data_IF_070284997417
#
_entry.id   IF_070284997417
#
_cell.length_a   1.000
_cell.length_b   1.000
_cell.length_c   1.000
_cell.angle_alpha   90.00
_cell.angle_beta   90.00
_cell.angle_gamma   90.00
#
_symmetry.space_group_name_H-M   'P 1'
#
loop_
_entity.id
_entity.type
_entity.pdbx_description
1 polymer ?
#
# COMPACT_ATOMS: atom_id res chain seq x y z
N UNK A 1 -6.62 -13.94 2.35
CA UNK A 1 -8.01 -14.89 3.04
C UNK A 1 -7.75 -15.67 3.79
N UNK A 2 -7.31 -16.91 3.66
CA UNK A 2 -7.51 -17.83 4.74
C UNK A 2 -6.28 -17.67 6.28
N UNK A 3 -4.87 -16.79 5.82
CA UNK A 3 -4.07 -16.39 6.89
C UNK A 3 -5.09 -15.61 7.76
N UNK A 4 -5.81 -14.40 7.61
CA UNK A 4 -6.70 -13.95 7.91
C UNK A 4 -8.13 -14.39 8.70
N UNK A 5 -8.40 -15.58 8.39
CA UNK A 5 -9.55 -16.79 9.33
C UNK A 5 -8.99 -17.10 10.28
N UNK A 6 -7.79 -18.01 9.67
CA UNK A 6 -6.65 -18.39 11.05
C UNK A 6 -6.42 -17.09 12.29
N UNK A 7 -5.81 -16.19 11.59
CA UNK A 7 -6.10 -14.96 13.07
C UNK A 7 -7.13 -14.40 13.72
N UNK A 8 -7.79 -14.04 12.66
CA UNK A 8 -9.13 -13.09 13.11
C UNK A 8 -10.50 -13.97 13.33
N UNK A 9 -10.83 -14.95 12.71
CA UNK A 9 -12.04 -15.80 12.66
C UNK A 9 -13.37 -15.62 11.70
N UNK A 10 -12.82 -15.16 10.79
CA UNK A 10 -13.39 -14.77 10.05
C UNK A 10 -12.28 -14.69 7.83
N UNK A 11 -13.33 -15.12 6.74
CA UNK A 11 -12.58 -14.42 5.71
C UNK A 11 -13.02 -13.27 4.95
N UNK A 12 -12.44 -12.37 4.88
CA UNK A 12 -12.12 -10.80 4.56
C UNK A 12 -12.64 -11.21 3.18
N UNK A 13 -13.73 -10.80 2.64
CA UNK A 13 -14.58 -10.32 1.73
C UNK A 13 -13.11 -9.67 0.36
N UNK A 14 -12.09 -8.49 1.06
CA UNK A 14 -11.00 -7.83 0.17
C UNK A 14 -10.01 -7.98 1.05
N UNK A 15 -9.22 -7.71 0.26
CA UNK A 15 -7.75 -7.52 1.43
C UNK A 15 -6.86 -6.69 0.62
N UNK A 16 -6.67 -5.59 1.70
CA UNK A 16 -5.75 -4.82 1.50
C UNK A 16 -4.37 -4.84 2.12
N UNK A 17 -3.48 -4.28 1.51
CA UNK A 17 -1.41 -4.55 1.96
C UNK A 17 -1.02 -3.20 1.82
N UNK A 18 -0.09 -3.29 2.42
CA UNK A 18 1.76 -1.91 2.30
C UNK A 18 2.40 -2.85 2.84
N UNK A 19 3.01 -2.71 1.50
CA UNK A 19 4.40 -3.46 2.21
C UNK A 19 5.66 -2.18 1.93
N UNK A 20 6.50 -2.03 3.14
CA UNK A 20 7.02 -0.65 3.10
C UNK A 20 7.74 -0.69 4.27
N UNK A 21 9.14 0.09 3.90
CA UNK A 21 9.60 0.25 5.90
C UNK A 21 8.87 1.36 6.74
N UNK A 22 8.73 0.97 8.28
CA UNK A 22 8.55 1.99 8.49
C UNK A 22 9.06 3.70 8.77
N UNK A 23 8.99 4.27 8.03
CA UNK A 23 9.17 5.50 8.31
C UNK A 23 8.62 6.55 7.68
N UNK A 24 8.64 7.70 8.60
CA UNK A 24 7.57 9.10 8.28
C UNK A 24 7.29 9.22 6.40
N UNK A 25 8.45 8.71 5.39
CA UNK A 25 8.27 8.79 4.00
C UNK A 25 6.91 8.13 3.68
N UNK A 26 6.80 7.36 4.15
CA UNK A 26 5.81 6.01 3.06
C UNK A 26 4.52 6.74 3.93
N UNK A 27 3.68 7.41 4.49
CA UNK A 27 2.72 8.24 4.56
C UNK A 27 1.47 7.27 4.93
N UNK A 28 1.87 5.84 6.09
CA UNK A 28 1.02 5.02 6.29
C UNK A 28 -0.05 5.30 7.43
N UNK A 29 -0.16 6.53 8.04
CA UNK A 29 -1.36 7.66 8.73
C UNK A 29 -2.23 7.53 7.65
N UNK A 30 -2.05 7.59 5.91
CA UNK A 30 -2.85 7.89 5.48
C UNK A 30 -3.69 6.94 4.92
N UNK A 31 -2.98 5.79 5.03
CA UNK A 31 -3.82 4.06 4.96
C UNK A 31 -5.33 4.58 5.77
N UNK A 32 -4.91 4.43 7.14
CA UNK A 32 -5.50 4.74 8.33
C UNK A 32 -6.80 5.48 8.08
N UNK A 33 -6.93 6.78 7.26
CA UNK A 33 -7.38 8.10 6.97
C UNK A 33 -8.04 7.45 5.68
N UNK A 34 -7.72 6.80 4.69
CA UNK A 34 -8.49 6.13 3.97
C UNK A 34 -9.80 4.85 4.36
N UNK A 35 -9.06 4.25 5.18
CA UNK A 35 -9.93 3.23 6.11
C UNK A 35 -11.10 3.43 6.66
N UNK A 36 -10.94 4.34 6.79
CA UNK A 36 -12.04 5.51 8.06
C UNK A 36 -13.23 5.63 6.83
N UNK A 37 -13.12 5.87 6.00
CA UNK A 37 -14.13 6.25 5.00
C UNK A 37 -14.59 4.67 4.31
N UNK A 38 -13.42 4.12 4.21
CA UNK A 38 -14.00 2.79 3.41
C UNK A 38 -14.84 1.50 4.69
N UNK A 39 -14.59 1.65 6.25
CA UNK A 39 -15.13 0.75 6.85
C UNK A 39 -16.61 1.78 6.77
N UNK A 40 -17.22 2.85 6.86
CA UNK A 40 -18.29 3.26 7.09
C UNK A 40 -19.03 2.47 5.50
N UNK A 41 -18.34 2.74 4.27
CA UNK A 41 -19.23 2.23 3.26
C UNK A 41 -19.36 0.46 2.99
N UNK A 42 -18.06 -0.33 3.57
CA UNK A 42 -18.48 -1.79 3.45
C UNK A 42 -19.33 -2.20 4.97
N UNK A 43 -19.19 -1.38 6.31
CA UNK A 43 -20.82 -1.38 6.77
C UNK A 43 -21.91 -1.34 6.19
N UNK A 44 -22.34 -0.63 5.54
CA UNK A 44 -23.53 -0.01 5.01
C UNK A 44 -23.80 -1.72 3.48
N UNK A 45 -22.98 -1.80 2.82
CA UNK A 45 -22.77 -2.77 1.88
C UNK A 45 -22.29 -4.27 2.53
N UNK A 46 -22.65 -4.58 4.22
CA UNK A 46 -22.40 -5.93 4.87
C UNK A 46 -21.18 -6.25 3.93
N UNK A 47 -20.13 -5.64 3.82
CA UNK A 47 -18.60 -6.35 3.18
C UNK A 47 -17.91 -6.41 4.29
N UNK A 48 -16.50 -7.23 4.11
CA UNK A 48 -15.59 -7.20 5.04
C UNK A 48 -14.59 -7.28 4.56
N UNK A 49 -13.10 -6.66 5.05
CA UNK A 49 -11.99 -6.63 4.96
C UNK A 49 -11.09 -6.73 5.54
N UNK A 50 -9.21 -6.79 5.18
CA UNK A 50 -8.54 -6.86 5.89
C UNK A 50 -7.32 -6.00 5.27
N UNK A 51 -6.30 -5.47 6.47
CA UNK A 51 -5.42 -4.69 5.40
C UNK A 51 -3.93 -5.29 6.17
N UNK A 52 -3.52 -6.09 5.62
CA UNK A 52 -2.13 -6.55 6.24
C UNK A 52 -0.70 -5.59 5.69
N UNK A 53 -0.45 -4.62 6.83
CA UNK A 53 0.91 -3.98 6.65
C UNK A 53 2.00 -4.94 7.36
N UNK A 54 2.73 -4.87 6.14
CA UNK A 54 4.27 -5.60 6.31
C UNK A 54 5.12 -4.63 6.48
N UNK A 55 5.89 -4.02 7.97
CA UNK A 55 6.84 -2.64 7.90
C UNK A 55 7.04 -2.83 9.12
N UNK A 56 8.62 -2.39 8.98
CA UNK A 56 9.81 -2.19 10.78
C UNK A 56 10.31 -1.38 10.07
N UNK A 57 11.11 -1.10 11.18
CA UNK A 57 12.21 -0.18 11.42
C UNK A 57 13.18 -1.16 11.66
N UNK A 58 13.12 -2.15 12.04
CA UNK A 58 14.12 -3.04 12.33
C UNK A 58 14.25 -4.26 11.44
N UNK A 59 15.66 -5.34 11.54
CA UNK A 59 15.76 -6.12 10.87
C UNK A 59 14.50 -7.44 11.02
N UNK A 60 14.33 -8.05 10.24
CA UNK A 60 13.63 -9.32 10.73
C UNK A 60 13.77 -10.12 11.99
N UNK A 61 13.03 -10.32 12.88
CA UNK A 61 13.32 -11.09 13.78
C UNK A 61 13.26 -12.66 13.79
N UNK A 62 13.82 -13.52 14.54
CA UNK A 62 14.47 -14.87 14.79
C UNK A 62 12.90 -15.42 14.29
N UNK A 63 12.89 -16.61 13.58
CA UNK A 63 11.76 -17.58 13.48
C UNK A 63 11.15 -18.29 15.18
N UNK A 64 12.42 -18.23 15.76
CA UNK A 64 11.86 -18.93 17.17
C UNK A 64 10.38 -18.16 17.85
N UNK A 65 11.43 -16.60 17.61
CA UNK A 65 10.70 -15.13 18.91
C UNK A 65 9.14 -15.35 18.00
N UNK A 66 9.28 -15.19 16.62
CA UNK A 66 7.97 -15.47 16.25
C UNK A 66 6.90 -16.04 16.48
N UNK A 67 7.67 -17.27 17.12
CA UNK A 67 6.43 -18.91 17.28
C UNK A 67 6.06 -18.59 18.69
N UNK A 68 7.22 -18.27 19.85
CA UNK A 68 7.31 -17.78 21.18
C UNK A 68 6.03 -16.65 21.57
N UNK A 69 6.25 -15.14 20.34
CA UNK A 69 5.14 -14.08 20.50
C UNK A 69 4.16 -14.86 20.07
N UNK A 70 3.71 -15.51 19.03
CA UNK A 70 2.40 -16.16 18.49
C UNK A 70 1.74 -16.83 20.03
N UNK A 71 2.46 -17.86 20.19
CA UNK A 71 1.65 -19.03 21.09
C UNK A 71 1.85 -18.82 22.31
N UNK A 72 2.87 -17.02 22.79
CA UNK A 72 2.55 -16.43 24.42
C UNK A 72 1.25 -15.34 24.00
N UNK A 73 1.06 -15.05 23.17
CA UNK A 73 0.17 -13.46 22.75
C UNK A 73 -0.85 -13.33 21.43
N UNK A 74 -0.98 -14.38 20.94
CA UNK A 74 -1.30 -14.34 19.84
C UNK A 74 -0.36 -13.36 18.68
N UNK A 75 0.52 -12.82 18.72
CA UNK A 75 1.52 -12.36 17.41
C UNK A 75 0.83 -12.82 16.19
N UNK A 76 0.51 -12.37 14.70
CA UNK A 76 0.31 -10.49 14.74
C UNK A 76 -0.57 -9.73 15.62
N UNK A 77 -2.00 -10.56 15.88
CA UNK A 77 -3.39 -9.64 16.33
C UNK A 77 -2.88 -9.37 17.40
N UNK A 78 -1.69 -9.46 18.41
CA UNK A 78 -1.57 -8.66 19.35
C UNK A 78 -0.10 -8.67 19.77
N UNK A 79 0.05 -7.22 20.18
CA UNK A 79 1.71 -6.84 20.51
C UNK A 79 1.83 -6.89 21.59
N UNK A 80 3.40 -6.75 22.21
CA UNK A 80 3.95 -6.17 23.27
C UNK A 80 4.73 -5.41 22.90
N UNK A 81 5.21 -4.19 23.71
CA UNK A 81 5.82 -3.18 23.48
C UNK A 81 7.41 -4.00 24.35
N UNK A 82 8.61 -3.27 23.25
CA UNK A 82 10.09 -3.92 23.81
C UNK A 82 10.57 -5.12 22.82
N UNK A 83 11.69 -5.50 23.06
CA UNK A 83 12.28 -6.35 22.60
C UNK A 83 11.64 -8.01 23.16
N UNK A 84 11.35 -9.06 21.97
CA UNK A 84 11.55 -8.99 20.87
C UNK A 84 10.58 -8.69 19.55
N UNK A 85 9.35 -7.97 20.50
CA UNK A 85 8.17 -7.32 19.51
C UNK A 85 8.64 -6.45 18.85
N UNK A 86 8.38 -5.31 19.49
CA UNK A 86 8.15 -4.05 19.04
C UNK A 86 9.33 -3.15 19.17
N UNK A 87 9.60 -1.95 18.32
CA UNK A 87 10.58 -1.00 18.02
C UNK A 87 9.42 0.30 19.11
N UNK A 88 10.08 1.39 19.46
CA UNK A 88 9.77 2.30 19.55
C UNK A 88 8.50 3.15 18.60
N UNK A 89 8.79 3.01 16.97
CA UNK A 89 8.45 3.63 16.32
C UNK A 89 6.83 2.37 15.53
N UNK A 90 7.85 0.96 16.21
CA UNK A 90 6.70 0.47 15.80
C UNK A 90 5.49 0.22 16.91
N UNK A 91 5.75 0.46 17.87
CA UNK A 91 4.79 0.73 19.08
C UNK A 91 3.92 1.89 18.98
N UNK A 92 4.77 2.64 18.37
CA UNK A 92 3.32 4.27 18.00
C UNK A 92 2.59 4.05 17.54
N UNK A 93 2.93 2.89 15.81
CA UNK A 93 2.14 2.87 14.83
C UNK A 93 0.98 1.86 15.26
N UNK A 94 1.51 0.81 16.27
CA UNK A 94 0.46 -0.23 16.63
C UNK A 94 -0.45 0.25 17.18
N UNK A 95 -0.16 1.36 18.11
CA UNK A 95 -1.20 1.98 19.19
C UNK A 95 -2.04 2.87 18.06
N UNK A 96 -2.29 3.42 17.09
CA UNK A 96 -2.63 3.89 16.26
C UNK A 96 -3.71 2.74 15.11
N UNK A 97 -3.03 1.61 14.97
CA UNK A 97 -3.91 0.08 14.43
C UNK A 97 -4.36 -0.02 15.60
N UNK A 98 -4.60 -0.27 16.78
CA UNK A 98 -5.74 -0.47 17.62
C UNK A 98 -6.45 -0.05 17.92
N UNK A 99 -6.44 1.97 17.81
CA UNK A 99 -7.05 2.77 17.71
C UNK A 99 -8.31 2.39 17.07
N UNK A 100 -8.28 2.13 15.56
CA UNK A 100 -8.70 2.09 14.46
C UNK A 100 -9.54 0.58 14.70
N UNK A 101 -8.70 -0.20 15.00
CA UNK A 101 -9.60 -2.05 15.27
C UNK A 101 -10.39 -1.81 15.79
N UNK A 102 -10.16 -0.94 17.27
CA UNK A 102 -10.85 -1.12 18.10
C UNK A 102 -12.84 -0.41 18.02
N UNK A 103 -12.67 0.43 17.13
CA UNK A 103 -13.77 1.59 16.25
C UNK A 103 -14.41 0.52 15.21
N UNK A 104 -13.85 0.06 14.59
CA UNK A 104 -14.05 -0.51 13.32
C UNK A 104 -14.69 -1.99 13.83
N UNK A 105 -15.83 -2.32 12.53
CA UNK A 105 -16.64 -3.27 12.74
C UNK A 105 -16.13 -4.13 11.24
N UNK A 106 -16.36 -3.63 10.40
CA UNK A 106 -16.09 -4.70 9.02
C UNK A 106 -14.57 -4.57 8.42
N UNK A 107 -13.95 -4.02 9.12
CA UNK A 107 -12.11 -3.95 8.50
C UNK A 107 -11.37 -3.61 9.57
N UNK A 108 -10.55 -4.93 9.34
CA UNK A 108 -9.10 -4.81 10.46
C UNK A 108 -7.87 -4.69 9.68
N UNK A 109 -7.02 -4.30 10.79
CA UNK A 109 -5.79 -4.04 10.44
C UNK A 109 -4.84 -5.06 11.53
N UNK A 110 -3.76 -5.93 10.09
CA UNK A 110 -2.93 -6.80 11.02
C UNK A 110 -1.36 -6.18 10.86
N UNK A 111 -1.02 -5.86 11.81
CA UNK A 111 0.56 -5.14 11.42
C UNK A 111 1.18 -6.19 12.00
N UNK A 112 1.85 -6.64 10.52
CA UNK A 112 3.16 -7.98 10.80
C UNK A 112 4.33 -6.70 10.23
N UNK A 113 4.77 -6.50 12.10
CA UNK A 113 6.12 -6.14 12.18
C UNK A 113 7.54 -6.08 11.50
N UNK A 114 7.34 -7.02 10.46
CA UNK A 114 8.09 -7.31 9.50
C UNK A 114 8.53 -7.76 8.22
N UNK A 115 9.71 -7.86 7.34
CA UNK A 115 9.17 -8.35 6.17
C UNK A 115 8.89 -10.08 6.24
N UNK A 116 8.59 -10.52 5.11
CA UNK A 116 8.27 -12.16 5.10
C UNK A 116 6.79 -11.91 5.32
N UNK A 117 6.39 -13.21 4.57
CA UNK A 117 4.67 -13.85 4.33
C UNK A 117 5.03 -15.30 4.00
N UNK A 118 5.20 -15.76 4.76
CA UNK A 118 6.01 -17.52 4.95
C UNK A 118 5.42 -18.04 6.23
N UNK A 119 5.33 -19.14 5.96
CA UNK A 119 5.10 -19.70 7.69
C UNK A 119 6.36 -19.51 8.72
N UNK A 120 7.65 -19.71 8.39
CA UNK A 120 9.00 -19.35 8.62
C UNK A 120 8.82 -17.57 9.55
N UNK A 121 8.20 -16.43 8.87
CA UNK A 121 8.28 -15.47 8.99
C UNK A 121 7.11 -15.03 9.57
N UNK A 122 5.55 -16.03 9.38
CA UNK A 122 4.56 -15.24 10.32
C UNK A 122 3.80 -16.22 11.29
N UNK A 123 4.50 -17.55 11.53
CA UNK A 123 4.06 -18.19 12.80
C UNK A 123 3.03 -19.47 11.73
N UNK A 124 2.48 -20.50 12.69
CA UNK A 124 2.18 -21.65 12.96
C UNK A 124 0.71 -21.06 12.41
N UNK A 125 0.06 -20.44 12.17
CA UNK A 125 -1.07 -20.02 12.18
C UNK A 125 -1.11 -19.44 10.69
N UNK A 126 0.05 -18.97 9.63
CA UNK A 126 0.23 -19.10 8.38
C UNK A 126 0.13 -20.16 7.55
N UNK A 127 -0.90 -20.24 6.12
CA UNK A 127 -0.63 -22.19 5.70
C UNK A 127 0.50 -22.40 5.18
N UNK A 128 0.58 -23.51 5.48
CA UNK A 128 2.21 -24.33 5.08
C UNK A 128 2.98 -24.14 3.63
N UNK A 129 2.05 -23.77 2.26
CA UNK A 129 2.13 -23.92 0.76
C UNK A 129 2.09 -22.26 0.70
N UNK A 130 1.96 -21.29 1.82
CA UNK A 130 2.38 -20.07 1.28
C UNK A 130 4.04 -19.37 1.15
N UNK A 131 3.95 -18.29 -0.18
CA UNK A 131 5.20 -18.00 -0.23
C UNK A 131 4.86 -16.60 -0.37
N UNK A 132 6.12 -15.59 -0.46
CA UNK A 132 5.94 -14.21 -0.40
C UNK A 132 5.42 -13.28 -1.01
N UNK A 133 4.98 -14.02 -2.17
CA UNK A 133 4.50 -13.52 -3.94
C UNK A 133 3.01 -14.16 -3.41
N UNK A 134 2.44 -14.60 -2.81
CA UNK A 134 1.28 -15.16 -2.63
C UNK A 134 0.20 -13.80 -2.12
N UNK A 135 0.77 -13.22 -1.09
CA UNK A 135 0.42 -11.47 -0.91
C UNK A 135 0.25 -10.63 -1.76
N UNK A 136 1.30 -10.76 -3.23
CA UNK A 136 0.78 -10.07 -4.18
C UNK A 136 -0.01 -10.14 -4.92
N UNK A 137 -0.61 -11.68 -5.15
CA UNK A 137 -1.62 -12.33 -5.97
C UNK A 137 -2.95 -12.50 -5.04
N UNK A 138 -2.87 -12.19 -3.92
CA UNK A 138 -3.81 -12.00 -3.14
C UNK A 138 -4.26 -10.31 -2.37
N UNK A 139 -3.65 -9.33 -3.24
CA UNK A 139 -3.96 -8.09 -3.15
C UNK A 139 -4.67 -7.51 -4.11
N UNK A 140 -6.04 -7.50 -3.19
CA UNK A 140 -7.48 -6.34 -4.06
C UNK A 140 -6.78 -5.13 -4.34
N UNK A 141 -6.12 -4.23 -3.19
CA UNK A 141 -5.64 -3.44 -3.31
C UNK A 141 -4.12 -2.80 -2.42
N UNK A 142 -3.21 -2.52 -2.71
CA UNK A 142 -1.91 -1.90 -2.39
C UNK A 142 -1.37 -0.70 -2.62
N UNK A 143 -1.36 -0.06 -1.18
CA UNK A 143 -1.60 1.37 -0.72
C UNK A 143 -0.01 1.20 -0.97
N UNK A 144 0.22 2.96 -1.09
CA UNK A 144 1.35 3.47 -1.51
C UNK A 144 1.10 5.20 -1.02
N UNK A 145 1.02 5.19 -0.36
CA UNK A 145 0.79 6.76 0.56
C UNK A 145 1.97 7.67 1.05
N UNK A 146 3.10 7.49 0.12
CA UNK A 146 4.12 8.34 0.13
C UNK A 146 4.11 9.54 0.61
N UNK A 147 4.47 10.50 1.13
CA UNK A 147 5.20 12.05 1.10
C UNK A 147 5.93 12.14 0.33
N UNK A 148 6.92 11.30 0.05
CA UNK A 148 8.30 11.25 -0.75
C UNK A 148 8.97 9.81 -1.01
N UNK A 149 8.69 9.75 -2.32
CA UNK A 149 8.97 8.34 -2.82
C UNK A 149 10.04 8.42 -4.09
N UNK A 150 11.37 7.76 -4.12
CA UNK A 150 11.73 8.29 -5.16
C UNK A 150 11.57 7.42 -6.75
N UNK A 151 11.06 6.40 -6.52
CA UNK A 151 10.30 5.55 -7.32
C UNK A 151 8.88 4.83 -6.98
N UNK A 152 9.69 3.80 -6.23
CA UNK A 152 7.88 2.87 -5.27
C UNK A 152 7.31 1.99 -6.33
N UNK A 153 8.55 0.49 -6.09
CA UNK A 153 8.30 -0.57 -7.25
C UNK A 153 7.31 -1.52 -6.12
N UNK A 154 7.07 -1.60 -5.04
CA UNK A 154 6.38 -2.48 -3.92
C UNK A 154 4.61 -2.25 -4.22
N UNK A 155 4.14 -1.06 -5.00
CA UNK A 155 3.00 -0.33 -5.09
C UNK A 155 2.38 -1.42 -6.04
N UNK A 156 3.65 -1.24 -6.92
CA UNK A 156 2.98 -1.82 -8.73
C UNK A 156 2.93 -3.39 -8.84
N UNK A 157 3.49 -4.11 -7.79
CA UNK A 157 3.69 -5.39 -7.92
C UNK A 157 2.61 -6.30 -7.78
N UNK A 158 1.23 -5.89 -6.95
CA UNK A 158 0.28 -6.42 -7.47
C UNK A 158 -0.30 -6.59 -8.77
N UNK A 159 0.07 -5.33 -9.45
CA UNK A 159 -0.77 -5.07 -10.84
C UNK A 159 -0.82 -6.33 -11.41
N UNK A 160 0.01 -7.02 -11.91
CA UNK A 160 0.15 -7.61 -12.54
C UNK A 160 -0.89 -9.18 -12.25
N UNK A 161 -1.52 -9.42 -10.94
CA UNK A 161 -2.61 -10.12 -10.25
C UNK A 161 -3.67 -9.36 -10.54
N UNK A 162 -3.65 -7.92 -10.69
CA UNK A 162 -5.14 -7.48 -11.45
C UNK A 162 -5.58 -6.24 -9.39
N UNK A 163 -4.40 -6.38 -8.97
CA UNK A 163 -4.86 -5.67 -7.85
C UNK A 163 -5.19 -4.07 -7.93
N UNK A 164 -5.52 -3.14 -7.30
CA UNK A 164 -5.53 -1.77 -7.72
C UNK A 164 -4.35 -1.37 -7.02
N UNK A 165 -3.43 -0.52 -7.58
CA UNK A 165 -2.38 0.27 -6.91
C UNK A 165 -3.25 1.67 -6.78
N UNK A 166 -2.79 2.13 -5.63
CA UNK A 166 -3.06 3.52 -4.88
C UNK A 166 -1.76 3.94 -4.39
N UNK A 167 -1.18 4.96 -5.01
CA UNK A 167 -0.20 5.57 -4.69
C UNK A 167 -0.02 7.19 -5.01
N UNK A 168 0.64 7.54 -4.06
CA UNK A 168 0.67 9.23 -3.81
C UNK A 168 1.03 9.73 -5.48
N UNK A 169 0.86 11.41 -5.56
CA UNK A 169 0.98 12.12 -6.76
C UNK A 169 2.43 12.40 -6.79
N UNK A 170 2.97 12.75 -5.67
CA UNK A 170 4.45 12.32 -5.67
C UNK A 170 5.27 11.46 -5.57
N UNK A 171 4.64 10.04 -5.84
CA UNK A 171 5.92 8.90 -6.75
C UNK A 171 6.34 9.36 -7.64
N UNK A 172 7.62 8.80 -7.47
CA UNK A 172 8.09 9.11 -8.94
C UNK A 172 7.68 7.75 -9.95
N UNK A 173 7.53 6.97 -9.48
CA UNK A 173 6.79 6.14 -10.25
C UNK A 173 5.39 6.20 -11.07
N UNK A 174 5.01 7.53 -10.84
CA UNK A 174 3.47 8.32 -11.21
C UNK A 174 4.21 8.19 -12.96
N UNK A 175 5.33 9.30 -13.09
CA UNK A 175 5.65 9.38 -14.46
C UNK A 175 5.87 8.53 -15.58
N UNK A 176 6.48 7.21 -14.84
CA UNK A 176 6.19 6.31 -15.69
C UNK A 176 5.17 5.12 -16.12
N UNK A 177 4.82 5.29 -15.06
CA UNK A 177 3.21 5.05 -15.15
C UNK A 177 2.50 5.77 -16.51
N UNK A 178 2.26 6.84 -15.97
CA UNK A 178 1.58 7.64 -17.01
C UNK A 178 1.78 7.35 -18.59
N UNK A 179 3.24 7.26 -18.61
CA UNK A 179 3.91 6.67 -20.21
C UNK A 179 3.03 5.71 -20.43
N UNK A 180 2.98 4.68 -19.85
CA UNK A 180 2.56 3.56 -19.67
C UNK A 180 0.82 3.60 -20.28
N UNK A 181 0.06 4.10 -19.24
CA UNK A 181 -1.23 4.45 -19.80
C UNK A 181 -2.07 5.05 -20.31
N UNK A 182 -0.95 6.41 -20.52
CA UNK A 182 -1.16 7.48 -21.36
C UNK A 182 -2.74 8.09 -20.57
N UNK A 183 -3.66 9.34 -21.55
CA UNK A 183 -4.47 9.89 -20.47
C UNK A 183 -5.90 9.10 -20.38
N UNK A 184 -5.38 7.80 -20.47
CA UNK A 184 -6.75 7.16 -20.02
C UNK A 184 -6.74 6.38 -18.49
N UNK A 185 -7.72 6.81 -17.70
CA UNK A 185 -8.06 6.30 -16.38
C UNK A 185 -8.32 4.95 -16.47
N UNK A 186 -7.35 3.85 -15.86
CA UNK A 186 -7.59 2.83 -15.65
C UNK A 186 -7.51 2.20 -14.47
N UNK A 187 -8.64 1.30 -14.57
CA UNK A 187 -9.61 0.59 -12.94
C UNK A 187 -8.42 0.37 -12.16
N UNK A 188 -7.36 -0.42 -12.36
CA UNK A 188 -6.34 -0.50 -11.44
C UNK A 188 -5.23 0.48 -11.09
N UNK A 189 -5.66 1.85 -11.03
CA UNK A 189 -4.65 2.93 -10.77
C UNK A 189 -5.22 3.49 -10.21
N UNK A 190 -5.28 4.13 -9.01
CA UNK A 190 -5.84 5.23 -8.18
C UNK A 190 -4.46 6.30 -7.72
N UNK A 191 -4.62 7.73 -8.14
CA UNK A 191 -3.76 8.68 -8.02
C UNK A 191 -4.05 9.70 -6.93
N UNK A 192 -3.95 9.40 -4.93
CA UNK A 192 -4.29 10.10 -4.13
C UNK A 192 -3.28 11.78 -4.49
N UNK A 193 -3.99 12.35 -4.80
CA UNK A 193 -3.49 13.92 -4.86
C UNK A 193 -3.59 14.52 -3.57
N UNK A 194 -2.18 14.13 -2.55
CA UNK A 194 -2.48 15.10 -1.16
C UNK A 194 -1.67 16.78 -1.44
N UNK A 195 -1.41 16.68 -2.08
CA UNK A 195 -0.37 18.31 -3.03
C UNK A 195 -1.59 19.14 -3.44
N UNK A 196 -2.94 18.59 -3.87
CA UNK A 196 -3.60 19.51 -4.55
C UNK A 196 -4.41 20.58 -3.13
N UNK A 197 -4.42 21.74 -3.12
CA UNK A 197 -4.89 22.27 -2.55
C UNK A 197 -6.00 23.25 -2.33
N UNK A 198 -6.88 22.43 -3.01
CA UNK A 198 -8.26 22.88 -3.25
C UNK A 198 -8.52 24.03 -4.15
N UNK A 199 -9.88 24.65 -3.46
CA UNK A 199 -10.30 25.99 -4.28
C UNK A 199 -9.73 27.05 -3.41
N UNK A 200 -8.62 26.82 -2.71
CA UNK A 200 -7.89 28.09 -2.04
C UNK A 200 -7.10 28.62 -3.01
N UNK A 201 -7.34 30.17 -3.30
CA UNK A 201 -6.39 30.77 -4.53
C UNK A 201 -5.11 30.84 -3.49
N UNK A 202 -4.47 30.25 -3.34
CA UNK A 202 -3.02 30.77 -2.71
C UNK A 202 -2.54 31.33 -3.91
N UNK A 203 -2.19 32.79 -3.68
CA UNK A 203 -2.00 34.01 -4.86
C UNK A 203 -0.87 34.13 -4.71
N UNK A 204 0.62 33.61 -3.47
CA UNK A 204 1.17 33.96 -3.52
C UNK A 204 2.23 32.86 -2.64
N UNK A 205 3.74 33.09 -2.29
CA UNK A 205 4.48 32.39 -1.51
C UNK A 205 4.20 32.38 -0.31
N UNK A 206 4.04 33.58 -0.02
CA UNK A 206 3.06 34.15 1.82
C UNK A 206 2.26 33.34 2.53
N UNK A 207 0.97 33.28 0.93
CA UNK A 207 0.11 32.47 1.53
C UNK A 207 0.32 30.60 1.70
N UNK A 208 1.21 30.56 0.72
CA UNK A 208 1.98 29.08 0.93
C UNK A 208 2.62 28.80 2.43
N UNK A 209 2.82 29.98 3.13
CA UNK A 209 3.91 29.79 4.19
C UNK A 209 3.02 29.39 5.15
N UNK A 210 1.48 30.04 5.27
CA UNK A 210 0.84 29.66 6.24
C UNK A 210 0.11 28.45 6.29
N UNK A 211 0.35 26.95 5.32
CA UNK A 211 0.16 26.18 5.48
C UNK A 211 0.41 25.28 7.00
N UNK A 212 -0.12 25.12 7.91
CA UNK A 212 -0.35 24.41 8.73
C UNK A 212 -0.95 23.31 9.26
N UNK A 213 -0.72 22.35 10.35
CA UNK A 213 -1.28 21.25 10.56
C UNK A 213 -2.93 21.09 10.57
N UNK A 214 -3.73 22.34 10.70
CA UNK A 214 -5.10 21.74 10.02
C UNK A 214 -5.36 21.95 8.67
N UNK A 215 -4.60 22.70 7.73
CA UNK A 215 -4.46 22.98 6.85
C UNK A 215 -4.51 21.63 6.29
N UNK A 216 -3.49 21.10 6.59
CA UNK A 216 -2.64 19.54 5.75
C UNK A 216 -4.07 18.81 6.41
N UNK A 217 -4.52 18.68 7.40
CA UNK A 217 -5.25 17.56 7.99
C UNK A 217 -6.70 17.64 7.59
N UNK A 218 -6.53 18.83 6.96
CA UNK A 218 -8.14 19.11 6.06
C UNK A 218 -7.52 18.56 4.92
N UNK A 219 -6.85 18.81 4.12
CA UNK A 219 -7.04 18.23 3.32
C UNK A 219 -6.44 16.63 2.41
N UNK A 220 -5.63 16.03 3.88
CA UNK A 220 -5.49 14.81 3.92
C UNK A 220 -6.77 14.08 3.98
N UNK A 221 -7.58 14.58 4.95
CA UNK A 221 -8.96 14.06 5.06
C UNK A 221 -10.09 14.03 3.61
N UNK A 222 -10.26 15.09 3.12
CA UNK A 222 -10.59 14.88 1.67
C UNK A 222 -9.96 14.33 1.23
N UNK A 223 -9.16 14.28 1.09
CA UNK A 223 -8.08 13.31 -0.42
C UNK A 223 -8.21 12.15 0.00
N UNK A 224 -7.99 11.68 1.10
CA UNK A 224 -8.21 10.13 1.56
C UNK A 224 -9.73 9.64 1.58
N UNK A 225 -11.30 10.85 1.67
CA UNK A 225 -12.14 9.92 1.40
C UNK A 225 -12.49 10.43 -0.49
N UNK A 226 -12.01 10.74 -0.98
CA UNK A 226 -12.12 10.91 -2.44
C UNK A 226 -11.49 9.67 -2.99
N UNK A 227 -10.12 9.02 -2.39
CA UNK A 227 -9.27 8.05 -2.49
C UNK A 227 -9.93 6.59 -2.11
N UNK A 228 -10.86 6.88 -0.76
CA UNK A 228 -11.79 5.86 -0.60
C UNK A 228 -12.95 5.30 -1.44
N UNK A 229 -13.36 6.41 -2.05
CA UNK A 229 -14.94 6.33 -2.99
C UNK A 229 -14.56 5.58 -4.10
N UNK A 230 -13.38 6.22 -4.82
CA UNK A 230 -12.47 5.29 -5.82
C UNK A 230 -12.50 4.25 -5.93
N UNK A 231 -12.26 3.89 -4.42
CA UNK A 231 -11.47 2.56 -4.30
C UNK A 231 -12.97 1.69 -4.24
N UNK A 232 -14.07 1.84 -3.14
CA UNK A 232 -14.91 1.21 -3.27
C UNK A 232 -15.74 0.92 -4.45
N UNK A 233 -15.88 2.51 -5.34
CA UNK A 233 -16.43 2.21 -6.64
C UNK A 233 -15.52 1.13 -7.88
N UNK A 234 -14.41 0.89 -7.21
CA UNK A 234 -13.10 -0.19 -8.54
C UNK A 234 -13.13 -1.39 -7.91
N UNK A 235 -13.39 -1.61 -6.73
CA UNK A 235 -13.56 -3.16 -5.85
C UNK A 235 -14.44 -3.65 -7.00
N UNK A 236 -13.62 -5.20 -7.38
CA UNK A 236 -14.28 -6.28 -8.36
C UNK A 236 -15.37 -6.84 -7.50
N UNK A 237 -17.16 -6.97 -8.17
CA UNK A 237 -17.70 -7.58 -7.98
C UNK A 237 -17.87 -8.64 -8.00
N UNK A 238 -17.50 -9.24 -9.56
CA UNK A 238 -17.62 -10.57 -9.84
C UNK A 238 -16.54 -11.32 -10.64
N UNK A 239 -16.78 -12.43 -10.85
CA UNK A 239 -15.50 -12.97 -11.60
C UNK A 239 -14.89 -12.13 -12.90
N UNK A 240 -15.70 -12.28 -13.71
CA UNK A 240 -15.78 -11.46 -14.95
C UNK A 240 -14.80 -9.89 -14.34
N UNK A 241 -15.56 -9.09 -13.82
CA UNK A 241 -14.42 -7.70 -13.09
C UNK A 241 -12.94 -8.06 -12.83
N UNK A 242 -13.00 -9.17 -12.01
CA UNK A 242 -11.76 -9.88 -11.67
C UNK A 242 -11.23 -10.15 -12.66
N UNK A 243 -11.46 -11.08 -13.54
CA UNK A 243 -10.84 -11.59 -15.01
C UNK A 243 -9.88 -10.25 -15.82
N UNK A 244 -11.39 -9.22 -15.70
CA UNK A 244 -11.35 -8.23 -16.81
C UNK A 244 -9.76 -7.47 -16.11
N UNK A 245 -9.71 -7.17 -14.40
CA UNK A 245 -8.40 -7.08 -13.67
C UNK A 245 -7.40 -7.33 -14.02
N UNK A 246 -7.31 -8.42 -13.96
CA UNK A 246 -6.27 -9.23 -13.93
C UNK A 246 -5.43 -9.09 -15.42
N UNK A 247 -6.34 -8.95 -16.51
CA UNK A 247 -5.97 -8.88 -18.28
C UNK A 247 -5.13 -7.49 -18.49
N UNK A 248 -6.10 -6.60 -18.07
CA UNK A 248 -5.42 -4.94 -17.82
C UNK A 248 -4.32 -4.86 -16.96
N UNK A 249 -4.23 -5.09 -15.68
CA UNK A 249 -3.03 -5.24 -14.67
C UNK A 249 -1.73 -5.96 -15.48
N UNK A 250 -2.00 -7.26 -15.95
CA UNK A 250 -0.94 -7.94 -16.67
C UNK A 250 0.02 -7.09 -18.11
N UNK A 251 -1.53 -6.17 -19.27
CA UNK A 251 -0.71 -5.62 -19.90
C UNK A 251 0.26 -4.35 -19.63
N UNK A 252 -0.68 -3.64 -18.70
CA UNK A 252 0.07 -2.55 -17.91
C UNK A 252 1.35 -3.01 -17.31
N UNK A 253 1.42 -3.87 -16.70
CA UNK A 253 2.61 -4.70 -16.24
C UNK A 253 3.81 -5.03 -16.98
N UNK A 254 3.30 -5.57 -18.38
CA UNK A 254 3.95 -5.79 -19.07
C UNK A 254 4.93 -4.99 -19.98
N UNK A 255 4.47 -3.83 -20.48
CA UNK A 255 4.69 -2.36 -20.64
C UNK A 255 5.78 -1.96 -19.46
N UNK A 256 5.86 -2.46 -18.28
CA UNK A 256 6.98 -1.67 -17.12
C UNK A 256 7.69 -2.58 -17.41
N UNK A 257 7.94 -3.47 -17.89
CA UNK A 257 9.17 -4.28 -17.85
C UNK A 257 10.52 -3.91 -18.25
N UNK A 258 11.22 -4.72 -18.10
CA UNK A 258 13.06 -4.37 -18.19
C UNK A 258 13.43 -3.98 -19.58
N UNK A 259 13.00 -4.86 -20.52
CA UNK A 259 12.83 -4.60 -22.07
C UNK A 259 12.11 -3.42 -22.49
N UNK A 260 11.56 -3.20 -22.19
CA UNK A 260 10.84 -1.76 -22.43
C UNK A 260 11.29 -0.77 -21.77
N UNK A 261 11.34 -0.74 -20.41
CA UNK A 261 13.26 0.08 -19.77
C UNK A 261 13.71 0.29 -20.52
N UNK A 262 14.87 -0.78 -20.93
CA UNK A 262 16.28 -0.89 -21.76
C UNK A 262 15.91 -0.38 -22.92
N UNK A 263 14.93 -0.64 -23.89
CA UNK A 263 14.68 0.05 -24.98
C UNK A 263 14.28 0.94 -25.36
N UNK A 264 13.43 1.46 -24.69
CA UNK A 264 12.78 3.02 -24.68
C UNK A 264 13.53 4.33 -24.24
N UNK A 265 14.09 3.46 -22.99
CA UNK A 265 14.48 4.84 -21.98
C UNK A 265 16.26 4.63 -22.14
N UNK A 266 16.43 3.78 -21.67
CA UNK A 266 18.29 3.65 -21.53
C UNK A 266 19.03 3.21 -22.99
N UNK A 267 18.51 2.63 -24.10
CA UNK A 267 19.32 2.71 -25.57
C UNK A 267 18.67 4.03 -26.20
N UNK A 268 17.85 4.46 -26.27
CA UNK A 268 17.29 6.10 -26.83
C UNK A 268 18.43 6.79 -26.27
N UNK A 269 18.51 7.15 -24.94
CA UNK A 269 19.59 7.97 -24.58
C UNK A 269 20.92 7.69 -24.55
N UNK A 270 21.19 6.61 -25.14
CA UNK A 270 22.52 6.30 -25.06
C UNK A 270 23.32 6.74 -26.49
N UNK A 271 22.00 6.13 -27.44
CA UNK A 271 21.90 6.89 -28.77
C UNK A 271 22.55 8.43 -29.15
N UNK A 272 21.76 9.37 -28.38
CA UNK A 272 21.88 10.63 -28.36
C UNK A 272 23.16 11.18 -27.52
N UNK A 273 23.63 10.71 -27.09
CA UNK A 273 25.32 10.65 -26.74
C UNK A 273 26.15 10.81 -28.13
N UNK A 274 26.68 11.71 -28.59
CA UNK A 274 27.33 12.16 -29.21
C UNK A 274 29.16 11.55 -29.64
N UNK A 275 29.21 11.19 -30.16
CA UNK A 275 30.82 10.42 -30.61
C UNK A 275 31.66 10.67 -29.90
N UNK A 276 31.86 11.84 -29.65
CA UNK A 276 32.83 12.65 -29.17
C UNK A 276 32.67 13.29 -27.38
N UNK A 277 32.55 12.29 -27.31
CA UNK A 277 33.51 11.98 -25.48
C UNK A 277 34.80 11.63 -25.63
N UNK A 278 35.16 12.62 -26.57
CA UNK A 278 36.93 12.49 -26.20
C UNK A 278 37.13 12.61 -24.83
N UNK A 279 37.52 11.92 -23.78
CA UNK A 279 38.15 12.16 -22.39
C UNK A 279 39.84 13.08 -23.49
N UNK A 280 40.00 14.30 -22.96
CA UNK A 280 41.14 14.70 -22.95
C UNK A 280 41.78 14.98 -21.43
#
# INVERSE_FOLDING_TARGET
>A
QQYCENLLGYKPDYVFTHVTRLVRSKGMWRDLRVLEHIEREFRTQGKTGVLFVLSTEVSQRRSRDIHDMESTYNWPVAHREGWPDMSGGEANYYTAVQQFNARSRNLKIVFINQFGFEPKKCGQRMPHDIEFMDIRKGTDVEFGQSIYEPFGIAQLEPLTFGGICVFSSVCGCLGFLRDVTGPENVKNVIVADYTDLEIRSYVDIEDLMQIDRSIRDRIEASQSEKVAMQICSRLPKDESEIESMVKTGYELAKNMSWDVVVNNYLLSSIQKIPDKVRLS
#
